data_IF_415208298417
#
_entry.id   IF_415208298417
#
_cell.length_a   1.000
_cell.length_b   1.000
_cell.length_c   1.000
_cell.angle_alpha   90.00
_cell.angle_beta   90.00
_cell.angle_gamma   90.00
#
_symmetry.space_group_name_H-M   'P 1'
#
loop_
_entity.id
_entity.type
_entity.pdbx_description
1 polymer ?
#
# COMPACT_ATOMS: atom_id res chain seq x y z
N UNK A 1 5.91 -18.20 -27.27
CA UNK A 1 5.27 -17.62 -26.77
C UNK A 1 6.46 -17.31 -25.42
N UNK A 2 6.94 -16.14 -24.70
CA UNK A 2 7.88 -16.61 -23.52
C UNK A 2 6.64 -16.33 -22.63
N UNK A 3 7.45 -16.67 -21.43
CA UNK A 3 7.26 -16.69 -20.30
C UNK A 3 6.36 -14.97 -19.51
N UNK A 4 7.08 -14.06 -20.11
CA UNK A 4 6.55 -12.54 -20.52
C UNK A 4 4.91 -12.15 -20.70
N UNK A 5 5.00 -13.13 -22.26
CA UNK A 5 3.58 -13.07 -23.02
C UNK A 5 2.56 -13.50 -21.58
N UNK A 6 2.53 -14.74 -21.56
CA UNK A 6 1.68 -15.41 -20.65
C UNK A 6 0.99 -15.24 -19.22
N UNK A 7 1.98 -14.14 -18.45
CA UNK A 7 1.85 -13.57 -17.17
C UNK A 7 1.28 -12.21 -18.22
N UNK A 8 1.40 -11.38 -18.94
CA UNK A 8 0.79 -9.97 -19.57
C UNK A 8 -0.51 -10.47 -19.84
N UNK A 9 -0.75 -11.47 -20.16
CA UNK A 9 -2.10 -12.44 -20.75
C UNK A 9 -3.12 -12.77 -19.65
N UNK A 10 -2.33 -12.86 -18.08
CA UNK A 10 -3.21 -13.32 -17.20
C UNK A 10 -3.90 -11.84 -16.46
N UNK A 11 -2.78 -10.50 -16.12
CA UNK A 11 -3.59 -9.58 -16.27
C UNK A 11 -4.40 -9.43 -16.62
N UNK A 12 -4.13 -9.38 -18.21
CA UNK A 12 -5.34 -8.69 -18.54
C UNK A 12 -6.52 -9.61 -18.45
N UNK A 13 -6.95 -10.91 -18.22
CA UNK A 13 -7.68 -11.32 -17.66
C UNK A 13 -8.70 -11.20 -16.29
N UNK A 14 -7.70 -10.77 -15.65
CA UNK A 14 -7.92 -10.60 -14.37
C UNK A 14 -8.60 -9.20 -14.44
N UNK A 15 -8.38 -8.06 -15.01
CA UNK A 15 -8.83 -6.95 -15.46
C UNK A 15 -10.16 -6.78 -16.13
N UNK A 16 -10.74 -7.72 -17.19
CA UNK A 16 -11.54 -7.66 -18.07
C UNK A 16 -12.78 -7.78 -17.91
N UNK A 17 -13.03 -8.41 -16.73
CA UNK A 17 -14.34 -8.83 -15.88
C UNK A 17 -14.81 -8.20 -14.30
N UNK A 18 -14.06 -7.37 -13.94
CA UNK A 18 -14.14 -6.52 -12.54
C UNK A 18 -15.18 -5.49 -12.38
N UNK A 19 -16.05 -5.92 -11.78
CA UNK A 19 -17.76 -5.41 -11.25
C UNK A 19 -16.75 -4.44 -10.07
N UNK A 20 -16.67 -3.00 -10.01
CA UNK A 20 -16.42 -2.78 -9.19
C UNK A 20 -17.36 -2.09 -8.15
N UNK A 21 -17.29 -2.02 -6.76
CA UNK A 21 -18.65 -1.85 -5.94
C UNK A 21 -18.78 -0.22 -6.04
N UNK A 22 -19.91 0.11 -6.18
CA UNK A 22 -20.82 1.37 -6.09
C UNK A 22 -20.45 2.24 -4.99
N UNK A 23 -21.34 3.26 -4.88
CA UNK A 23 -20.71 4.37 -3.71
C UNK A 23 -21.12 3.84 -2.24
N UNK A 24 -22.33 3.47 -2.64
CA UNK A 24 -22.98 2.67 -0.96
C UNK A 24 -22.77 1.56 -0.33
N UNK A 25 -22.13 0.50 -1.79
CA UNK A 25 -21.50 -1.44 -1.10
C UNK A 25 -20.16 -0.56 -0.45
N UNK A 26 -19.29 0.78 -1.07
CA UNK A 26 -18.29 1.19 -0.19
C UNK A 26 -18.29 2.00 0.75
N UNK A 27 -19.02 2.46 0.99
CA UNK A 27 -19.81 2.96 2.44
C UNK A 27 -19.82 1.96 3.48
N UNK A 28 -20.75 1.21 2.91
CA UNK A 28 -20.80 -0.09 4.14
C UNK A 28 -19.82 -0.88 4.63
N UNK A 29 -19.24 -0.70 3.99
CA UNK A 29 -17.17 -1.21 4.92
C UNK A 29 -16.88 -0.18 5.30
N UNK A 30 -17.14 0.79 5.87
CA UNK A 30 -16.52 1.47 7.11
C UNK A 30 -16.43 1.05 8.08
N UNK A 31 -17.58 0.08 8.68
CA UNK A 31 -17.58 -0.73 9.69
C UNK A 31 -16.73 -1.71 10.20
N UNK A 32 -16.41 -2.56 9.24
CA UNK A 32 -15.27 -3.33 9.14
C UNK A 32 -13.73 -2.78 8.92
N UNK A 33 -13.73 -1.81 8.64
CA UNK A 33 -12.45 -0.57 8.16
C UNK A 33 -12.21 -0.36 9.86
N UNK A 34 -13.21 0.35 10.28
CA UNK A 34 -12.89 1.10 11.59
C UNK A 34 -12.65 -0.22 13.13
N UNK A 35 -12.59 -1.67 12.55
CA UNK A 35 -12.49 -2.58 13.49
C UNK A 35 -11.01 -2.87 13.19
N UNK A 36 -10.30 -2.21 12.55
CA UNK A 36 -8.81 -2.54 12.36
C UNK A 36 -7.96 -2.15 13.50
N UNK A 37 -7.50 -3.32 14.08
CA UNK A 37 -6.48 -3.48 15.53
C UNK A 37 -5.58 -1.96 15.81
N UNK A 38 -5.69 -1.54 16.50
CA UNK A 38 -4.75 0.03 16.89
C UNK A 38 -3.36 -0.35 17.00
N UNK A 39 -3.09 -1.58 17.48
CA UNK A 39 -1.34 -1.61 17.23
C UNK A 39 -1.61 -3.41 17.22
N UNK A 40 -0.54 -3.73 17.06
CA UNK A 40 -0.18 -5.22 16.91
C UNK A 40 -0.88 -5.55 15.79
N UNK A 41 -1.15 -4.89 14.43
CA UNK A 41 -1.41 -5.28 13.46
C UNK A 41 -0.62 -6.10 12.89
N UNK A 42 -1.28 -7.05 11.74
CA UNK A 42 -0.79 -8.04 10.88
C UNK A 42 -0.15 -7.18 9.38
N UNK A 43 1.34 -7.84 9.31
CA UNK A 43 1.58 -7.86 7.78
C UNK A 43 0.93 -9.20 6.59
N UNK A 44 0.31 -8.48 5.99
CA UNK A 44 -0.87 -9.77 5.76
C UNK A 44 -0.24 -9.86 4.09
N UNK A 45 0.42 -8.68 3.31
CA UNK A 45 1.19 -8.58 2.06
C UNK A 45 2.15 -7.96 1.79
N UNK A 46 3.35 -8.08 0.98
CA UNK A 46 4.44 -7.47 0.73
C UNK A 46 4.27 -7.39 -0.70
N UNK A 47 4.44 -6.32 -1.35
CA UNK A 47 4.68 -6.86 -2.74
C UNK A 47 6.27 -5.62 -3.11
N UNK A 48 6.78 -5.93 -4.10
CA UNK A 48 8.08 -5.15 -4.72
C UNK A 48 7.26 -4.80 -6.00
N UNK A 49 7.96 -3.49 -6.31
CA UNK A 49 7.73 -2.84 -7.78
C UNK A 49 9.24 -3.07 -8.25
N UNK A 50 9.72 -4.30 -8.93
CA UNK A 50 10.71 -4.03 -9.49
C UNK A 50 11.30 -3.08 -10.97
N UNK A 51 10.28 -2.81 -11.51
CA UNK A 51 10.16 -1.70 -12.34
C UNK A 51 8.70 -1.61 -12.62
N UNK A 52 8.38 -0.20 -13.81
CA UNK A 52 6.65 0.12 -14.21
C UNK A 52 6.14 -1.23 -14.46
N UNK A 53 4.62 -1.15 -13.91
CA UNK A 53 4.12 -1.90 -14.02
C UNK A 53 4.36 -3.50 -13.78
N UNK A 54 5.36 -3.75 -12.87
CA UNK A 54 5.43 -5.18 -12.65
C UNK A 54 5.28 -4.98 -11.37
N UNK A 55 4.95 -6.17 -10.60
CA UNK A 55 4.59 -6.64 -9.57
C UNK A 55 5.01 -7.56 -8.88
N UNK A 56 5.42 -8.30 -7.54
CA UNK A 56 6.21 -9.10 -7.41
C UNK A 56 5.60 -9.22 -5.99
N UNK A 57 4.68 -10.34 -5.10
CA UNK A 57 4.11 -10.89 -3.96
C UNK A 57 5.38 -11.69 -3.47
N UNK A 58 6.10 -11.24 -2.50
CA UNK A 58 6.98 -11.74 -1.33
C UNK A 58 6.06 -12.38 -0.24
N UNK A 59 7.09 -13.55 0.19
CA UNK A 59 6.68 -13.74 1.45
C UNK A 59 7.51 -13.00 2.33
N UNK A 60 8.87 -12.95 2.44
CA UNK A 60 9.38 -12.21 2.99
C UNK A 60 10.58 -10.60 2.32
N UNK A 61 10.64 -9.74 3.26
CA UNK A 61 11.38 -9.07 2.47
C UNK A 61 12.92 -8.01 3.33
N UNK A 62 13.46 -7.21 2.77
CA UNK A 62 14.39 -6.84 3.35
C UNK A 62 13.93 -4.97 3.27
N UNK A 63 13.79 -4.56 4.17
CA UNK A 63 13.54 -2.72 4.61
C UNK A 63 15.20 -2.19 4.40
N UNK A 64 15.38 -1.56 3.94
CA UNK A 64 16.69 -0.86 3.62
C UNK A 64 16.91 0.73 3.99
N UNK A 65 17.49 1.56 4.56
CA UNK A 65 18.04 2.59 5.06
C UNK A 65 17.60 3.47 3.46
N UNK A 66 18.52 2.99 2.46
CA UNK A 66 18.64 3.49 1.19
C UNK A 66 17.54 3.15 0.07
N UNK A 67 17.26 1.91 0.36
CA UNK A 67 16.55 1.44 -0.90
C UNK A 67 14.96 1.58 -0.87
N UNK A 68 14.67 1.44 0.17
CA UNK A 68 13.54 1.13 0.84
C UNK A 68 13.20 -0.46 1.09
N UNK A 69 12.10 -0.94 0.75
CA UNK A 69 12.27 -2.30 0.11
C UNK A 69 13.00 -2.69 -0.90
N UNK A 70 13.76 -3.52 -0.59
CA UNK A 70 15.13 -4.38 -1.50
C UNK A 70 14.73 -4.52 -2.93
N UNK A 71 15.21 -3.99 -4.23
CA UNK A 71 14.59 -4.55 -4.83
C UNK A 71 13.38 -3.68 -5.49
N UNK A 72 13.14 -3.24 -5.02
CA UNK A 72 11.60 -1.86 -5.35
C UNK A 72 12.36 -0.82 -5.84
N UNK A 73 11.17 -0.08 -6.95
CA UNK A 73 11.83 0.75 -8.26
C UNK A 73 12.19 2.16 -7.73
N UNK A 74 11.71 2.30 -6.12
CA UNK A 74 11.11 3.58 -5.52
C UNK A 74 12.14 4.68 -5.96
N UNK A 75 13.73 4.35 -5.21
CA UNK A 75 14.89 5.15 -5.98
C UNK A 75 15.08 5.04 -7.05
N UNK A 76 15.21 4.77 -8.16
CA UNK A 76 15.64 4.32 -9.61
C UNK A 76 14.31 5.66 -10.09
N UNK A 77 13.17 5.57 -9.87
CA UNK A 77 11.92 5.84 -10.51
C UNK A 77 11.43 7.64 -10.08
N UNK A 78 12.64 7.72 -9.11
CA UNK A 78 12.16 8.93 -8.65
C UNK A 78 10.83 9.33 -8.51
N UNK A 79 10.91 10.96 -7.94
CA UNK A 79 9.52 11.82 -7.68
C UNK A 79 8.91 13.20 -8.68
N UNK A 80 7.94 13.32 -8.92
CA UNK A 80 7.83 14.31 -9.62
C UNK A 80 7.65 15.41 -8.23
N UNK A 81 7.72 14.93 -6.93
CA UNK A 81 7.74 15.76 -6.24
C UNK A 81 8.82 16.54 -5.74
N UNK A 82 10.02 16.49 -5.77
CA UNK A 82 11.12 16.47 -5.42
C UNK A 82 12.21 17.58 -6.94
N UNK A 83 12.96 18.53 -5.91
CA UNK A 83 13.31 19.65 -7.56
C UNK A 83 14.00 18.70 -8.57
N UNK A 84 15.03 18.11 -7.97
CA UNK A 84 15.58 17.38 -8.89
C UNK A 84 15.26 16.32 -9.53
N UNK A 85 14.29 15.64 -9.47
CA UNK A 85 13.54 14.10 -9.69
C UNK A 85 13.95 13.12 -9.00
N UNK A 86 14.90 13.31 -7.70
CA UNK A 86 15.10 12.31 -7.31
C UNK A 86 13.95 11.41 -6.29
N UNK A 87 14.21 10.12 -6.09
CA UNK A 87 13.44 9.77 -4.81
C UNK A 87 13.51 10.42 -3.50
N UNK A 88 11.45 10.74 -3.35
CA UNK A 88 11.63 11.33 -1.86
C UNK A 88 11.52 10.58 -0.61
N UNK A 89 12.83 11.11 0.06
CA UNK A 89 12.87 10.23 1.20
C UNK A 89 11.67 9.50 2.26
N UNK A 90 10.88 10.58 2.15
CA UNK A 90 9.46 10.41 2.95
C UNK A 90 8.47 9.88 2.38
N UNK A 91 9.14 9.08 0.75
CA UNK A 91 7.78 8.17 0.25
C UNK A 91 8.28 6.81 0.24
N UNK A 92 9.58 6.41 0.59
CA UNK A 92 10.26 5.41 0.79
C UNK A 92 9.87 4.01 0.48
N UNK A 93 8.33 4.15 1.54
CA UNK A 93 7.60 2.76 2.14
C UNK A 93 6.02 3.32 1.79
N UNK A 94 5.33 3.12 0.86
CA UNK A 94 4.03 3.27 0.54
C UNK A 94 2.86 1.80 1.78
N UNK A 95 1.86 2.29 2.57
CA UNK A 95 1.12 0.90 3.43
C UNK A 95 -0.23 1.45 3.11
N UNK A 96 -0.81 0.49 3.01
CA UNK A 96 -2.44 0.28 2.66
C UNK A 96 -3.15 -0.23 3.62
N UNK A 97 -4.29 -0.01 4.42
CA UNK A 97 -5.11 -1.23 5.59
C UNK A 97 -5.68 -2.13 4.53
N UNK A 98 -5.21 -3.45 4.86
CA UNK A 98 -5.66 -4.46 4.15
C UNK A 98 -7.42 -4.78 4.42
N UNK A 99 -7.82 -4.47 5.26
CA UNK A 99 -9.39 -4.08 4.72
C UNK A 99 -9.87 -3.70 4.05
N UNK A 100 -9.14 -2.51 3.95
CA UNK A 100 -9.70 -1.30 2.85
C UNK A 100 -9.20 -1.80 1.28
N UNK A 101 -8.17 -2.57 1.25
CA UNK A 101 -7.93 -3.51 0.16
C UNK A 101 -8.71 -4.66 0.02
N UNK A 102 -9.02 -5.01 0.80
CA UNK A 102 -9.95 -6.12 0.66
C UNK A 102 -11.35 -5.61 0.11
N UNK A 103 -11.58 -4.78 0.36
CA UNK A 103 -13.34 -4.45 -0.17
C UNK A 103 -12.86 -3.48 -1.48
N UNK A 104 -12.29 -2.83 -1.60
CA UNK A 104 -11.83 -2.75 -3.22
C UNK A 104 -11.27 -3.28 -4.11
N UNK A 105 -10.46 -4.20 -3.61
CA UNK A 105 -10.19 -5.50 -5.39
C UNK A 105 -11.53 -6.36 -4.65
N UNK A 106 -12.17 -7.09 -3.84
CA UNK A 106 -12.86 -8.12 -3.95
C UNK A 106 -11.80 -9.65 -3.73
N UNK A 107 -11.02 -9.56 -4.48
CA UNK A 107 -10.04 -10.83 -4.99
C UNK A 107 -8.28 -10.51 -4.24
N UNK A 108 -7.94 -11.67 -3.76
CA UNK A 108 -6.94 -11.10 -3.04
C UNK A 108 -5.54 -11.23 -3.91
N UNK A 109 -5.35 -11.29 -5.04
CA UNK A 109 -4.71 -11.25 -5.91
C UNK A 109 -4.98 -10.17 -6.72
N UNK A 110 -5.36 -9.20 -6.34
CA UNK A 110 -5.76 -7.96 -7.02
C UNK A 110 -5.28 -6.99 -5.75
N UNK A 111 -4.52 -6.94 -4.66
CA UNK A 111 -4.54 -6.07 -4.00
C UNK A 111 -3.17 -5.68 -4.35
N UNK A 112 -2.13 -6.36 -5.18
CA UNK A 112 -0.48 -5.59 -5.57
C UNK A 112 -0.88 -4.72 -6.83
N UNK A 113 -2.46 -4.43 -7.36
CA UNK A 113 -2.81 -3.68 -8.02
C UNK A 113 -3.09 -2.29 -7.18
N UNK A 114 -3.16 -2.30 -6.49
CA UNK A 114 -2.78 -0.46 -5.52
C UNK A 114 -2.17 -0.14 -5.62
N UNK A 115 -0.31 -0.98 -5.65
CA UNK A 115 0.97 -0.45 -5.77
C UNK A 115 1.34 -0.07 -4.95
N UNK A 116 0.71 -0.01 -3.74
CA UNK A 116 1.86 -0.21 -2.08
C UNK A 116 2.57 -1.12 -2.25
N UNK A 117 3.56 -0.81 -1.02
CA UNK A 117 4.61 -2.22 -0.97
C UNK A 117 4.05 -2.92 0.35
N UNK A 118 3.71 -2.36 1.36
CA UNK A 118 2.76 -3.42 2.78
C UNK A 118 1.69 -3.29 2.65
N UNK A 119 0.82 -4.13 2.97
CA UNK A 119 -0.76 -4.20 3.26
C UNK A 119 -0.72 -4.71 4.56
N UNK A 120 -1.01 -3.82 6.07
CA UNK A 120 -1.41 -3.86 6.94
C UNK A 120 -2.90 -4.39 7.83
N UNK A 121 -3.09 -5.09 8.45
CA UNK A 121 -4.28 -5.50 8.92
C UNK A 121 -4.38 -4.53 10.26
N UNK A 122 -4.15 -3.17 10.13
CA UNK A 122 -4.27 -2.04 11.10
C UNK A 122 -4.78 -0.54 11.32
N UNK A 123 -5.21 -0.45 12.22
CA UNK A 123 -5.99 1.55 11.95
C UNK A 123 -4.69 2.26 11.42
N UNK A 124 -4.62 2.73 10.40
CA UNK A 124 -4.10 3.83 9.84
C UNK A 124 -4.34 5.17 10.13
N UNK A 125 -5.44 5.61 10.54
CA UNK A 125 -6.16 6.78 10.56
C UNK A 125 -5.00 7.69 11.10
N UNK A 126 -5.54 9.01 11.01
CA UNK A 126 -4.55 10.39 11.60
C UNK A 126 -4.49 10.20 12.88
N UNK A 127 -5.31 9.97 13.61
CA UNK A 127 -5.83 9.75 14.84
C UNK A 127 -5.11 8.48 15.72
N UNK A 128 -4.81 7.23 14.92
CA UNK A 128 -4.04 6.37 15.41
C UNK A 128 -2.43 6.40 15.16
N UNK A 129 -2.13 7.17 13.73
CA UNK A 129 -0.70 6.31 13.40
C UNK A 129 -0.47 8.19 12.76
N UNK A 130 -0.29 9.33 13.82
CA UNK A 130 0.23 10.49 13.24
C UNK A 130 1.47 10.24 12.36
N UNK A 131 2.06 11.40 11.33
CA UNK A 131 3.41 11.80 11.17
C UNK A 131 4.43 11.78 12.56
N UNK A 132 5.88 11.07 12.21
CA UNK A 132 6.43 10.24 13.49
C UNK A 132 6.28 8.92 14.35
N UNK A 133 4.94 8.89 14.26
CA UNK A 133 5.20 6.98 14.76
C UNK A 133 6.14 6.40 14.23
N UNK A 134 6.48 5.59 14.62
CA UNK A 134 7.36 4.43 14.58
C UNK A 134 6.90 3.01 14.70
N UNK A 135 6.50 2.21 13.92
CA UNK A 135 6.44 0.94 13.59
C UNK A 135 7.66 0.10 13.67
N UNK A 136 7.57 -1.16 14.94
CA UNK A 136 8.15 -2.05 14.39
C UNK A 136 7.80 -3.44 13.61
N UNK A 137 8.54 -3.62 12.53
CA UNK A 137 7.94 -4.68 12.17
C UNK A 137 8.94 -5.84 11.80
N UNK A 138 8.80 -7.10 11.70
CA UNK A 138 9.90 -7.93 12.46
C UNK A 138 11.10 -7.73 13.00
N UNK A 139 12.10 -7.27 12.49
CA UNK A 139 13.79 -6.53 12.74
C UNK A 139 13.51 -5.40 12.15
N UNK A 140 13.27 -4.72 11.44
CA UNK A 140 12.63 -3.89 11.02
C UNK A 140 11.73 -2.17 11.63
N UNK A 141 12.28 -0.76 11.63
CA UNK A 141 11.18 -0.11 11.72
C UNK A 141 11.18 0.95 11.05
N UNK A 142 9.90 1.10 10.83
CA UNK A 142 9.87 2.36 9.82
C UNK A 142 8.95 3.57 10.72
N UNK A 143 8.98 4.86 9.84
CA UNK A 143 8.18 5.89 10.85
C UNK A 143 7.43 6.30 10.20
N UNK A 144 6.17 6.80 10.05
CA UNK A 144 5.39 7.25 8.97
C UNK A 144 5.26 8.85 8.88
N UNK A 145 5.38 9.51 7.63
CA UNK A 145 5.84 10.78 7.41
C UNK A 145 4.33 11.49 6.89
N UNK A 146 4.96 13.01 7.21
CA UNK A 146 3.79 13.81 6.54
C UNK A 146 2.84 13.72 5.03
N UNK A 147 4.00 12.81 4.53
CA UNK A 147 3.99 12.84 2.94
C UNK A 147 2.01 12.68 2.29
N UNK A 148 0.92 13.47 2.25
CA UNK A 148 -0.51 12.30 1.91
C UNK A 148 0.25 11.69 0.50
N UNK A 149 -1.26 10.37 0.93
CA UNK A 149 -0.83 9.41 0.02
C UNK A 149 -2.25 9.56 -0.49
N UNK A 150 -3.02 9.79 -2.02
CA UNK A 150 -3.99 9.43 -2.19
C UNK A 150 -3.93 8.95 -3.29
N UNK A 151 -5.18 8.85 -4.00
CA UNK A 151 -5.89 7.64 -5.02
C UNK A 151 -5.65 8.67 -6.21
N UNK A 152 -4.79 7.98 -7.49
CA UNK A 152 -4.60 8.97 -8.74
C UNK A 152 -5.40 8.25 -9.88
N UNK A 153 -5.12 8.51 -10.75
CA UNK A 153 -6.13 8.08 -11.65
C UNK A 153 -5.35 6.56 -12.60
N UNK A 154 -4.49 6.30 -12.02
CA UNK A 154 -4.08 4.82 -12.42
C UNK A 154 -4.53 3.92 -11.17
N UNK A 155 -4.89 4.37 -9.77
CA UNK A 155 -5.95 3.63 -8.89
C UNK A 155 -7.38 3.79 -9.47
N UNK A 156 -8.03 4.85 -10.06
CA UNK A 156 -9.50 5.04 -11.03
C UNK A 156 -9.02 3.42 -11.63
N UNK A 157 -8.39 3.61 -12.63
CA UNK A 157 -8.31 2.59 -13.33
C UNK A 157 -8.27 1.24 -13.11
N UNK A 158 -7.56 1.08 -12.03
CA UNK A 158 -7.66 -0.58 -11.40
C UNK A 158 -8.68 -0.90 -10.54
N UNK A 159 -9.41 0.42 -9.90
CA UNK A 159 -10.55 0.29 -8.87
C UNK A 159 -12.08 0.70 -9.10
N UNK A 160 -11.49 1.44 -9.88
CA UNK A 160 -13.36 2.11 -10.52
C UNK A 160 -13.17 3.59 -9.68
N UNK A 161 -13.93 4.37 -10.29
CA UNK A 161 -14.12 5.91 -9.92
C UNK A 161 -14.48 6.07 -8.48
N UNK A 162 -15.44 5.15 -8.53
CA UNK A 162 -16.32 5.30 -6.99
C UNK A 162 -14.80 5.28 -6.10
N UNK A 163 -14.13 3.90 -6.32
CA UNK A 163 -13.36 3.31 -5.05
C UNK A 163 -11.96 4.61 -5.01
N UNK A 164 -12.25 5.45 -6.00
CA UNK A 164 -11.00 6.61 -6.09
C UNK A 164 -11.71 7.70 -4.97
N UNK A 165 -13.02 8.01 -5.09
CA UNK A 165 -13.75 9.23 -4.31
C UNK A 165 -13.95 8.44 -3.19
N UNK A 166 -13.66 7.43 -2.45
CA UNK A 166 -13.83 7.22 -1.91
C UNK A 166 -12.87 7.47 -0.73
N UNK A 167 -11.54 6.77 -1.39
CA UNK A 167 -10.31 6.57 -0.73
C UNK A 167 -9.91 7.97 -0.23
N UNK A 168 -10.47 8.88 -1.50
CA UNK A 168 -10.30 10.80 -1.25
C UNK A 168 -11.14 11.20 -0.64
N UNK A 169 -12.14 10.68 -0.53
CA UNK A 169 -13.29 11.48 0.69
C UNK A 169 -12.55 12.11 2.04
N UNK A 170 -13.43 12.99 2.46
CA UNK A 170 -13.14 13.76 3.86
C UNK A 170 -13.00 12.54 4.80
N UNK A 171 -13.98 11.77 4.96
CA UNK A 171 -13.74 10.63 5.92
C UNK A 171 -12.50 9.67 5.26
N UNK A 172 -12.54 9.23 4.06
CA UNK A 172 -11.15 8.63 3.34
C UNK A 172 -9.93 9.10 3.53
N UNK A 173 -9.63 10.14 3.88
CA UNK A 173 -8.53 11.23 3.91
C UNK A 173 -8.41 10.92 5.74
N UNK A 174 -9.57 11.31 6.41
CA UNK A 174 -9.25 10.99 8.02
C UNK A 174 -8.76 9.62 8.44
N UNK A 175 -9.46 8.62 7.87
CA UNK A 175 -9.03 7.41 8.15
C UNK A 175 -7.59 6.73 7.07
N UNK A 176 -6.67 7.57 6.00
CA UNK A 176 -6.12 6.98 5.24
C UNK A 176 -6.32 6.03 4.66
N UNK A 177 -7.60 6.14 3.83
CA UNK A 177 -8.03 4.65 3.50
C UNK A 177 -7.04 4.20 2.17
N UNK A 178 -6.28 5.29 1.33
CA UNK A 178 -5.66 5.01 0.15
C UNK A 178 -4.18 4.68 1.10
N UNK A 179 -4.27 4.93 2.45
CA UNK A 179 -2.52 4.37 2.81
C UNK A 179 -1.93 5.58 3.27
N UNK A 180 -0.63 5.41 3.91
CA UNK A 180 0.36 6.55 4.36
C UNK A 180 1.48 6.29 3.38
N UNK A 181 2.66 7.32 4.05
CA UNK A 181 3.90 6.91 3.02
C UNK A 181 4.56 6.99 4.99
N UNK A 182 5.73 5.96 4.85
CA UNK A 182 6.97 6.26 5.62
C UNK A 182 8.21 5.66 4.97
N UNK A 183 8.67 5.84 5.91
CA UNK A 183 10.71 5.69 5.71
C UNK A 183 11.08 4.80 6.43
N UNK A 184 12.36 4.21 6.08
CA UNK A 184 13.13 2.99 6.93
C UNK A 184 14.14 3.43 7.99
N UNK A 185 13.76 4.16 9.46
CA UNK A 185 14.53 4.10 10.05
C UNK A 185 15.81 3.18 10.93
N UNK A 186 15.28 1.69 10.45
CA UNK A 186 16.05 1.02 10.67
C UNK A 186 15.99 -0.53 9.83
N UNK A 187 16.86 -0.52 9.25
CA UNK A 187 16.91 -1.71 8.61
C UNK A 187 16.91 -3.10 9.00
N UNK A 188 16.31 -4.43 8.45
CA UNK A 188 15.52 -5.26 8.73
C UNK A 188 15.04 -6.11 7.98
N UNK A 189 14.41 -7.63 8.25
CA UNK A 189 13.70 -8.64 8.16
C UNK A 189 12.25 -8.12 7.59
N UNK A 190 11.20 -8.38 7.61
CA UNK A 190 9.93 -8.64 7.40
C UNK A 190 9.10 -9.65 6.58
N UNK A 191 8.34 -10.37 7.40
CA UNK A 191 8.04 -11.46 6.77
C UNK A 191 5.87 -11.32 7.01
N UNK A 192 5.64 -12.04 5.79
CA UNK A 192 3.94 -11.82 5.96
C UNK A 192 3.42 -12.63 7.48
N UNK A 193 3.06 -11.86 8.10
CA UNK A 193 2.42 -12.98 9.21
C UNK A 193 2.73 -12.08 10.40
N UNK A 194 4.60 -10.80 10.24
CA UNK A 194 4.95 -10.09 11.30
C UNK A 194 3.79 -9.08 11.50
N UNK A 195 4.28 -8.84 13.06
CA UNK A 195 3.65 -8.11 13.77
C UNK A 195 3.96 -6.58 13.64
N UNK A 196 2.94 -5.85 13.74
CA UNK A 196 3.32 -4.01 13.14
C UNK A 196 2.97 -3.65 15.11
N UNK A 197 4.12 -3.23 15.37
CA UNK A 197 3.84 -2.99 16.78
C UNK A 197 4.37 -1.51 16.93
N UNK A 198 3.17 -0.83 17.36
CA UNK A 198 3.54 1.30 17.79
C UNK A 198 4.89 0.98 18.82
N UNK A 199 5.89 2.00 18.56
CA UNK A 199 7.24 2.27 19.42
C UNK A 199 6.89 3.39 20.29
#
# INVERSE_FOLDING_TARGET
>A
MTVVDKEHSKWRLVMENVVHLNRAELEAGFDEIRQSPKDNGELMMIVRRPGTDRREVLVEGELNLEQGLAGDDWRVRGSSSTEDGSAHPDMQITIMNARVIALLAQEAERWQLAGDQLYLDLDLSEDNLPPGTQLAIGTAIIEVTEIPHTGCRKFAARFGLEGMKFVNSAEGKRLHLRGINARVVKSGRIQVGDKAEKL
#
